data_IF_716185419190
#
_entry.id   IF_716185419190
#
_cell.length_a   1.000
_cell.length_b   1.000
_cell.length_c   1.000
_cell.angle_alpha   90.00
_cell.angle_beta   90.00
_cell.angle_gamma   90.00
#
_symmetry.space_group_name_H-M   'P 1'
#
loop_
_entity.id
_entity.type
_entity.pdbx_description
1 polymer ?
#
# COMPACT_ATOMS: atom_id res chain seq x y z
N UNK A 1 25.52 10.97 -21.46
CA UNK A 1 24.86 12.30 -20.94
C UNK A 1 25.13 12.81 -19.92
N UNK A 2 25.54 13.62 -19.54
CA UNK A 2 25.74 14.28 -18.41
C UNK A 2 24.90 15.54 -18.07
N UNK A 3 24.93 16.13 -18.88
CA UNK A 3 23.89 17.96 -19.64
C UNK A 3 23.02 18.43 -18.20
N UNK A 4 22.30 17.19 -17.70
CA UNK A 4 20.88 17.52 -17.07
C UNK A 4 21.45 18.19 -15.19
N UNK A 5 22.44 17.28 -14.85
CA UNK A 5 22.54 18.03 -13.51
C UNK A 5 23.33 19.78 -13.44
N UNK A 6 23.99 19.86 -14.01
CA UNK A 6 24.76 21.15 -14.36
C UNK A 6 23.78 22.25 -14.96
N UNK A 7 22.83 22.26 -15.65
CA UNK A 7 22.26 22.74 -16.00
C UNK A 7 20.84 23.39 -15.44
N UNK A 8 20.42 22.16 -14.48
CA UNK A 8 19.83 22.43 -13.28
C UNK A 8 19.51 23.13 -12.43
N UNK A 9 21.22 23.15 -11.58
CA UNK A 9 21.78 23.76 -10.90
C UNK A 9 21.69 25.30 -11.28
N UNK A 10 22.29 25.43 -12.47
CA UNK A 10 22.15 27.10 -12.62
C UNK A 10 20.52 27.50 -12.29
N UNK A 11 19.61 26.92 -13.22
CA UNK A 11 18.26 27.10 -13.07
C UNK A 11 18.05 27.51 -11.82
N UNK A 12 18.51 27.02 -10.76
CA UNK A 12 17.95 27.36 -9.27
C UNK A 12 19.00 28.79 -8.81
N UNK A 13 20.02 28.72 -8.98
CA UNK A 13 21.02 29.75 -9.23
C UNK A 13 19.97 31.40 -9.39
N UNK A 14 19.47 31.35 -10.60
CA UNK A 14 18.72 32.47 -10.95
C UNK A 14 17.43 32.71 -9.75
N UNK A 15 17.43 31.75 -9.16
CA UNK A 15 16.26 32.43 -7.86
C UNK A 15 16.39 33.84 -7.17
N UNK A 16 18.04 33.83 -6.64
CA UNK A 16 19.02 33.92 -5.56
C UNK A 16 18.76 35.63 -6.06
N UNK A 17 19.09 36.36 -7.99
CA UNK A 17 18.78 37.13 -8.50
C UNK A 17 18.02 38.38 -8.19
N UNK A 18 16.98 37.63 -7.96
CA UNK A 18 15.68 38.94 -7.41
C UNK A 18 14.73 38.29 -6.56
N UNK A 19 13.85 39.46 -6.27
CA UNK A 19 12.34 39.13 -5.44
C UNK A 19 11.42 38.93 -6.00
N UNK A 20 10.20 38.05 -6.09
CA UNK A 20 8.89 37.70 -6.27
C UNK A 20 8.10 37.53 -6.24
N UNK A 21 6.65 38.25 -6.01
CA UNK A 21 5.51 37.61 -5.42
C UNK A 21 4.92 37.27 -6.87
N UNK A 22 4.30 35.80 -6.86
CA UNK A 22 3.27 35.22 -7.72
C UNK A 22 2.35 34.85 -7.08
N UNK A 23 0.74 35.52 -7.64
CA UNK A 23 -0.40 35.02 -7.32
C UNK A 23 -1.47 34.31 -9.06
N UNK A 24 -1.43 33.42 -8.83
CA UNK A 24 -1.49 32.58 -9.71
C UNK A 24 -3.03 31.87 -9.63
N UNK A 25 -4.35 32.68 -10.43
CA UNK A 25 -5.80 31.77 -10.60
C UNK A 25 -5.58 31.25 -12.32
N UNK A 26 -6.28 30.25 -12.21
CA UNK A 26 -6.39 29.38 -13.46
C UNK A 26 -8.12 28.81 -13.33
N UNK A 27 -8.53 28.40 -13.94
CA UNK A 27 -9.82 28.32 -14.03
C UNK A 27 -9.52 26.23 -14.82
N UNK A 28 -9.05 26.14 -15.29
CA UNK A 28 -8.10 25.37 -16.27
C UNK A 28 -6.76 24.93 -16.69
N UNK A 29 -6.28 24.37 -16.13
CA UNK A 29 -4.24 24.14 -16.59
C UNK A 29 -4.43 22.46 -17.26
N UNK A 30 -3.68 22.46 -18.11
CA UNK A 30 -3.33 20.66 -18.51
C UNK A 30 -2.07 20.78 -18.20
N UNK A 31 -1.50 19.55 -17.61
CA UNK A 31 -0.93 19.16 -17.34
C UNK A 31 -0.43 17.76 -17.18
N UNK A 32 0.45 17.36 -18.23
CA UNK A 32 1.21 15.96 -18.67
C UNK A 32 -0.33 15.06 -18.80
N UNK A 33 -0.85 15.98 -19.71
CA UNK A 33 -3.42 15.47 -20.60
C UNK A 33 -3.69 15.23 -19.25
N UNK A 34 -3.37 15.50 -17.87
CA UNK A 34 -4.17 15.74 -16.79
C UNK A 34 -4.84 17.14 -17.01
N UNK A 35 -6.45 17.13 -16.30
CA UNK A 35 -6.96 18.47 -16.63
C UNK A 35 -6.88 19.01 -14.68
N UNK A 36 -6.49 20.33 -14.90
CA UNK A 36 -6.27 20.41 -13.56
C UNK A 36 -7.46 21.95 -13.83
N UNK A 37 -8.67 21.37 -12.72
CA UNK A 37 -9.13 22.68 -12.35
C UNK A 37 -9.62 23.68 -11.16
N UNK A 38 -9.77 24.71 -11.12
CA UNK A 38 -9.60 25.66 -10.00
C UNK A 38 -8.19 26.10 -9.63
N UNK A 39 -6.79 26.03 -10.32
CA UNK A 39 -5.59 26.13 -10.06
C UNK A 39 -5.69 27.50 -9.43
N UNK A 40 -4.64 27.62 -8.15
CA UNK A 40 -4.99 28.54 -7.21
C UNK A 40 -3.28 28.55 -6.89
N UNK A 41 -2.61 29.71 -7.01
CA UNK A 41 -1.08 29.28 -6.62
C UNK A 41 -0.61 30.72 -5.94
N UNK A 42 0.14 30.92 -4.88
CA UNK A 42 0.43 31.86 -4.13
C UNK A 42 1.83 31.60 -3.99
N UNK A 43 2.83 32.33 -4.65
CA UNK A 43 4.55 31.94 -4.43
C UNK A 43 5.55 33.51 -3.60
N UNK A 44 6.16 33.31 -3.35
CA UNK A 44 7.08 34.61 -2.65
C UNK A 44 8.94 34.26 -2.55
N UNK A 45 9.37 34.69 -3.68
CA UNK A 45 10.74 34.40 -3.70
C UNK A 45 11.63 35.80 -3.13
N UNK A 46 12.36 35.45 -1.82
CA UNK A 46 13.03 36.37 -1.24
C UNK A 46 14.68 35.48 -1.82
N UNK A 47 15.20 36.66 -2.97
CA UNK A 47 16.60 36.07 -3.03
C UNK A 47 17.11 34.73 -2.56
N UNK A 48 16.33 33.48 -3.39
CA UNK A 48 16.44 31.96 -2.88
C UNK A 48 16.31 31.62 -2.00
N UNK A 49 14.95 32.47 -1.13
CA UNK A 49 13.99 31.90 -0.48
C UNK A 49 12.62 31.54 -0.75
N UNK A 50 12.41 30.25 -1.24
CA UNK A 50 10.64 30.22 -1.90
C UNK A 50 9.86 29.95 -1.08
N UNK A 51 8.94 30.65 -1.05
CA UNK A 51 7.65 29.72 0.23
C UNK A 51 6.38 30.15 -1.10
N UNK A 52 5.34 28.76 -1.19
CA UNK A 52 4.65 28.61 -1.68
C UNK A 52 3.03 27.95 -0.60
N UNK A 53 3.07 28.88 -0.29
CA UNK A 53 2.07 28.82 1.05
C UNK A 53 0.58 28.09 0.46
N UNK A 54 0.20 28.32 -0.76
CA UNK A 54 -0.87 27.92 -1.73
C UNK A 54 -0.74 27.06 -2.81
N UNK A 55 -0.66 26.27 -2.81
CA UNK A 55 -0.91 25.01 -4.02
C UNK A 55 -1.78 24.44 -4.62
N UNK A 56 -3.23 24.86 -4.93
CA UNK A 56 -4.25 23.75 -4.32
C UNK A 56 -4.63 23.59 -5.93
N UNK A 57 -5.82 22.89 -6.11
CA UNK A 57 -7.02 22.43 -7.37
C UNK A 57 -7.29 21.47 -7.41
N UNK A 58 -8.25 21.10 -8.38
CA UNK A 58 -9.00 19.55 -8.70
C UNK A 58 -8.56 18.77 -9.66
N UNK A 59 -8.03 17.26 -9.67
CA UNK A 59 -7.72 16.67 -10.40
C UNK A 59 -8.02 15.14 -10.21
N UNK A 60 -7.97 14.79 -11.45
CA UNK A 60 -8.42 12.90 -11.37
C UNK A 60 -9.91 12.91 -10.50
N UNK A 61 -10.20 14.12 -10.78
CA UNK A 61 -11.83 13.88 -9.83
C UNK A 61 -11.82 14.28 -7.93
N UNK A 62 -10.03 14.47 -7.93
CA UNK A 62 -9.96 14.93 -6.60
C UNK A 62 -9.81 15.95 -6.02
N UNK A 63 -9.39 16.45 -5.21
CA UNK A 63 -8.86 17.88 -4.50
C UNK A 63 -7.71 17.48 -3.98
N UNK A 64 -6.63 18.45 -4.89
CA UNK A 64 -5.05 18.30 -4.25
C UNK A 64 -4.47 20.21 -3.31
N UNK A 65 -3.62 19.88 -2.41
CA UNK A 65 -3.38 20.75 -1.44
C UNK A 65 -1.54 20.30 -1.76
N UNK A 66 -0.74 21.49 -2.20
CA UNK A 66 1.17 21.14 -1.82
C UNK A 66 1.89 22.31 -1.52
N UNK A 67 1.34 22.78 -0.73
CA UNK A 67 2.02 23.80 0.45
C UNK A 67 3.21 23.51 0.54
N UNK A 68 4.77 24.30 0.48
CA UNK A 68 5.74 23.96 0.68
C UNK A 68 7.01 25.12 0.69
N UNK A 69 8.32 25.24 0.30
CA UNK A 69 9.30 25.54 0.75
C UNK A 69 10.32 25.44 -0.33
N UNK A 70 11.17 26.14 -0.67
CA UNK A 70 12.89 25.99 -1.60
C UNK A 70 13.70 26.84 -1.14
N UNK A 71 14.87 26.59 -0.10
CA UNK A 71 15.63 27.48 0.06
C UNK A 71 16.70 26.48 -0.99
N UNK A 72 17.38 27.87 -1.81
CA UNK A 72 18.38 27.69 -2.62
C UNK A 72 19.59 28.48 -1.90
N UNK A 73 19.26 29.30 -1.31
CA UNK A 73 21.13 29.97 -0.64
C UNK A 73 21.88 29.72 -0.11
N UNK A 74 22.25 28.35 0.35
CA UNK A 74 23.12 27.46 0.79
C UNK A 74 23.20 26.86 -0.17
N UNK A 75 24.80 26.06 -0.03
CA UNK A 75 25.53 25.47 -1.56
C UNK A 75 24.65 23.97 -1.62
N UNK A 76 23.88 23.86 -0.94
CA UNK A 76 22.59 22.45 -0.98
C UNK A 76 21.14 22.99 -1.34
N UNK A 77 20.80 23.02 -1.95
CA UNK A 77 19.12 23.22 -1.70
C UNK A 77 18.40 22.29 -1.13
N UNK A 78 17.24 22.92 -0.65
CA UNK A 78 16.35 22.40 0.56
C UNK A 78 15.09 22.55 0.05
N UNK A 79 14.45 21.78 0.02
CA UNK A 79 12.46 21.41 -0.47
C UNK A 79 12.21 20.45 0.60
N UNK A 80 10.59 21.52 0.68
CA UNK A 80 9.67 21.02 1.84
C UNK A 80 8.54 20.77 0.96
N UNK A 81 7.78 19.89 1.02
CA UNK A 81 6.26 19.95 0.92
C UNK A 81 5.07 19.35 1.61
N UNK A 82 4.30 19.35 1.83
CA UNK A 82 3.44 18.70 2.69
C UNK A 82 1.94 18.19 1.69
N UNK A 83 2.24 17.29 1.14
CA UNK A 83 0.97 17.18 0.51
C UNK A 83 -0.50 16.54 0.85
N UNK A 84 -1.55 17.37 0.75
CA UNK A 84 -2.50 16.60 1.10
C UNK A 84 -3.62 16.54 -0.35
N UNK A 85 -3.70 14.95 -0.38
CA UNK A 85 -4.99 14.44 -1.41
C UNK A 85 -5.77 13.75 -1.11
N UNK A 86 -6.99 14.41 -1.80
CA UNK A 86 -8.56 13.90 -1.71
C UNK A 86 -9.12 13.13 -2.66
N UNK A 87 -9.24 11.83 -2.58
CA UNK A 87 -9.82 11.11 -3.75
C UNK A 87 -9.20 10.98 -5.38
N UNK A 88 -8.08 11.10 -5.23
CA UNK A 88 -7.46 11.04 -6.41
C UNK A 88 -7.56 10.24 -7.08
N UNK A 89 -8.10 10.35 -8.72
CA UNK A 89 -8.02 8.69 -9.03
C UNK A 89 -6.48 8.24 -9.46
N UNK A 90 -6.42 6.84 -8.98
CA UNK A 90 -4.94 6.72 -8.95
C UNK A 90 -4.90 6.20 -10.69
N UNK A 91 -5.47 5.70 -11.48
CA UNK A 91 -5.64 5.16 -12.83
C UNK A 91 -5.64 6.36 -13.52
N UNK A 92 -5.74 7.54 -13.48
CA UNK A 92 -5.34 9.15 -13.94
C UNK A 92 -4.17 9.54 -14.05
N UNK A 93 -3.86 9.43 -12.54
CA UNK A 93 -2.35 9.66 -12.03
C UNK A 93 -1.58 8.70 -13.06
N UNK A 94 -1.48 7.10 -12.85
CA UNK A 94 -0.95 6.24 -13.75
C UNK A 94 -0.43 6.24 -14.59
N UNK A 95 -1.43 7.00 -15.38
CA UNK A 95 -1.38 6.70 -17.31
C UNK A 95 -0.97 8.14 -17.14
N UNK A 96 -0.60 9.31 -16.98
CA UNK A 96 -0.13 10.47 -16.89
C UNK A 96 1.46 10.43 -16.47
N UNK A 97 2.09 9.56 -15.51
CA UNK A 97 3.23 9.47 -15.58
C UNK A 97 4.25 8.04 -15.99
N UNK A 98 2.99 6.98 -16.92
CA UNK A 98 3.87 6.02 -17.26
C UNK A 98 4.20 4.91 -16.67
N UNK A 99 3.13 5.03 -15.75
CA UNK A 99 3.15 3.59 -14.30
C UNK A 99 2.03 2.65 -14.73
N UNK A 100 2.73 1.90 -14.75
CA UNK A 100 2.62 -0.07 -15.11
C UNK A 100 0.48 0.32 -14.20
N UNK A 101 -0.29 -0.04 -15.03
CA UNK A 101 -2.01 -0.12 -13.61
C UNK A 101 -1.75 -1.15 -13.05
N UNK A 102 -1.02 -1.23 -11.84
CA UNK A 102 -1.29 -2.25 -11.08
C UNK A 102 -2.48 -2.27 -10.10
N UNK A 103 -2.92 -1.05 -10.20
CA UNK A 103 -4.54 -0.75 -9.20
C UNK A 103 -4.83 0.17 -9.37
N UNK A 104 -6.27 0.18 -9.33
CA UNK A 104 -7.15 1.21 -8.94
C UNK A 104 -7.52 1.91 -7.67
N UNK A 105 -8.21 2.75 -8.03
CA UNK A 105 -8.94 3.48 -6.91
C UNK A 105 -8.82 4.71 -6.73
N UNK A 106 -9.25 5.50 -5.22
CA UNK A 106 -9.12 6.88 -4.78
C UNK A 106 -8.28 6.89 -3.53
N UNK A 107 -7.38 7.26 -3.86
CA UNK A 107 -6.00 8.10 -3.21
C UNK A 107 -6.78 9.21 -2.68
N UNK A 108 -6.66 9.10 -0.96
CA UNK A 108 -6.31 10.15 -0.20
C UNK A 108 -4.82 9.90 0.72
N UNK A 109 -4.33 11.19 0.79
CA UNK A 109 -2.91 11.00 1.33
C UNK A 109 -2.28 12.16 1.83
N UNK A 110 -1.99 11.91 3.18
CA UNK A 110 -1.10 13.66 3.74
C UNK A 110 0.01 12.97 4.34
N UNK A 111 1.05 14.15 4.15
CA UNK A 111 2.40 13.59 4.38
C UNK A 111 3.22 14.99 4.56
N UNK A 112 4.20 14.69 5.05
CA UNK A 112 5.76 15.43 5.10
C UNK A 112 7.01 15.57 4.32
N UNK A 113 7.36 15.83 3.44
CA UNK A 113 8.44 15.18 2.84
C UNK A 113 9.32 16.53 1.90
N UNK A 114 10.54 15.91 2.60
CA UNK A 114 11.57 16.67 1.97
C UNK A 114 12.52 16.35 1.08
N UNK A 115 13.82 17.23 0.54
CA UNK A 115 14.32 16.50 -0.38
C UNK A 115 15.28 17.99 -0.72
N UNK A 116 15.93 17.90 -2.02
CA UNK A 116 17.17 18.52 -2.36
C UNK A 116 16.32 19.34 -3.88
N UNK A 117 15.40 18.95 -4.60
CA UNK A 117 15.11 19.65 -5.41
C UNK A 117 12.92 19.50 -5.98
N UNK A 118 12.69 20.74 -6.20
CA UNK A 118 11.24 20.24 -6.87
C UNK A 118 11.08 19.80 -7.84
N UNK A 119 11.26 18.19 -8.37
CA UNK A 119 11.42 17.56 -9.41
C UNK A 119 10.96 16.33 -9.24
N UNK A 120 10.06 15.50 -9.78
CA UNK A 120 9.23 14.44 -10.14
C UNK A 120 10.77 13.39 -9.93
N UNK A 121 12.00 13.34 -10.97
CA UNK A 121 12.88 12.23 -10.68
C UNK A 121 13.37 12.56 -9.06
N UNK A 122 13.85 13.93 -8.85
CA UNK A 122 14.33 13.89 -6.99
C UNK A 122 13.48 13.31 -6.70
N UNK A 123 12.47 13.54 -6.51
CA UNK A 123 11.14 12.68 -5.44
C UNK A 123 11.40 11.08 -5.44
N UNK A 124 11.57 10.65 -6.93
CA UNK A 124 11.71 9.41 -6.75
C UNK A 124 13.04 8.81 -5.95
N UNK A 125 13.86 9.93 -6.17
CA UNK A 125 15.38 8.79 -5.81
C UNK A 125 15.94 9.87 -4.64
N UNK A 126 15.59 11.25 -4.23
CA UNK A 126 16.54 11.78 -2.87
C UNK A 126 15.94 12.26 -2.18
N UNK A 127 14.13 12.08 -2.36
CA UNK A 127 13.74 12.97 -1.03
C UNK A 127 13.42 11.74 -0.24
N UNK A 128 12.77 12.04 1.47
CA UNK A 128 12.39 11.29 2.69
C UNK A 128 11.83 12.08 2.84
N UNK A 129 10.84 11.38 3.88
CA UNK A 129 9.68 11.96 5.00
C UNK A 129 8.95 10.74 5.06
N UNK A 130 7.65 11.14 5.57
CA UNK A 130 6.40 10.14 6.07
C UNK A 130 4.92 10.70 5.08
N UNK A 131 4.38 9.93 5.15
CA UNK A 131 3.06 10.13 4.31
C UNK A 131 1.84 8.74 5.37
N UNK A 132 0.71 9.11 5.47
CA UNK A 132 0.06 8.63 5.46
C UNK A 132 -1.30 7.97 4.31
N UNK A 133 -1.80 6.70 3.67
CA UNK A 133 -2.22 6.30 2.51
C UNK A 133 -3.25 5.91 2.97
N UNK A 134 -4.85 6.42 2.24
CA UNK A 134 -5.88 5.30 2.30
C UNK A 134 -6.21 5.01 0.36
N UNK A 135 -6.87 4.17 0.41
CA UNK A 135 -7.01 3.65 -1.02
C UNK A 135 -8.66 3.62 -1.20
N UNK A 136 -9.38 4.27 -1.25
CA UNK A 136 -10.81 3.55 -1.34
C UNK A 136 -10.87 3.11 -2.43
N UNK A 137 -11.86 2.01 -2.81
CA UNK A 137 -12.41 1.34 -4.09
C UNK A 137 -11.49 0.62 -4.52
N UNK A 138 -10.24 -0.05 -4.02
CA UNK A 138 -9.38 -0.34 -5.06
C UNK A 138 -9.39 -1.65 -5.58
N UNK A 139 -9.10 -1.80 -6.80
CA UNK A 139 -8.75 -3.22 -7.08
C UNK A 139 -7.39 -3.54 -8.03
N UNK A 140 -6.86 -4.76 -7.12
CA UNK A 140 -5.46 -5.17 -7.31
C UNK A 140 -5.35 -6.54 -8.31
N UNK A 141 -4.53 -5.47 -9.07
CA UNK A 141 -4.50 -6.26 -10.74
C UNK A 141 -3.42 -6.93 -10.72
N UNK A 142 -3.15 -7.86 -11.61
CA UNK A 142 -2.17 -9.25 -11.49
C UNK A 142 -2.33 -10.53 -11.05
N UNK A 143 -2.94 -10.36 -9.65
CA UNK A 143 -3.05 -11.28 -8.40
C UNK A 143 -4.57 -11.33 -8.11
N UNK A 144 -5.52 -12.19 -8.36
CA UNK A 144 -6.70 -12.59 -7.20
C UNK A 144 -6.12 -13.12 -6.00
N UNK A 145 -5.80 -12.56 -4.86
CA UNK A 145 -5.53 -13.48 -3.53
C UNK A 145 -6.65 -14.31 -2.68
N UNK A 146 -7.74 -13.95 -3.02
CA UNK A 146 -8.75 -14.87 -2.27
C UNK A 146 -8.77 -15.98 -3.61
N UNK A 147 -8.84 -16.25 -4.74
CA UNK A 147 -8.48 -17.16 -5.83
C UNK A 147 -7.81 -18.14 -5.13
N UNK A 148 -6.40 -17.49 -5.34
CA UNK A 148 -5.15 -18.17 -5.15
C UNK A 148 -5.29 -18.37 -3.75
N UNK A 149 -5.53 -18.20 -2.85
CA UNK A 149 -5.56 -18.50 -1.35
C UNK A 149 -6.79 -19.96 -0.98
N UNK A 150 -7.78 -19.71 -1.83
CA UNK A 150 -8.81 -21.01 -1.88
C UNK A 150 -8.50 -21.97 -2.87
N UNK A 151 -8.07 -21.85 -3.79
CA UNK A 151 -7.28 -22.69 -4.71
C UNK A 151 -6.41 -23.75 -3.82
N UNK A 152 -5.34 -23.22 -3.37
CA UNK A 152 -4.12 -23.77 -2.65
C UNK A 152 -4.85 -24.94 -1.61
N UNK A 153 -5.59 -24.05 -0.91
CA UNK A 153 -6.66 -24.74 0.56
C UNK A 153 -7.20 -26.46 -0.41
N UNK A 154 -7.92 -25.76 -1.30
CA UNK A 154 -8.91 -26.81 -1.71
C UNK A 154 -7.43 -28.10 -2.43
N UNK A 155 -6.90 -27.67 -3.06
CA UNK A 155 -6.16 -28.82 -3.30
C UNK A 155 -5.21 -29.69 -1.83
N UNK A 156 -5.06 -29.28 -1.03
CA UNK A 156 -4.07 -29.89 0.49
C UNK A 156 -5.76 -30.50 1.03
N UNK A 157 -6.73 -29.76 1.21
CA UNK A 157 -7.78 -29.86 1.96
C UNK A 157 -9.09 -30.65 0.94
N UNK A 158 -9.34 -31.93 1.25
CA UNK A 158 -10.67 -32.91 0.91
C UNK A 158 -11.81 -32.30 1.77
N UNK A 159 -13.10 -31.71 0.81
CA UNK A 159 -13.87 -31.61 1.19
C UNK A 159 -14.34 -29.62 1.30
N UNK A 160 -13.17 -28.79 0.92
CA UNK A 160 -13.41 -27.58 0.86
C UNK A 160 -12.94 -27.18 -0.44
N UNK A 161 -13.83 -26.36 -1.11
CA UNK A 161 -13.83 -25.84 -2.52
C UNK A 161 -13.99 -24.38 -2.62
N UNK A 162 -13.34 -23.48 -3.03
CA UNK A 162 -13.53 -21.94 -3.42
C UNK A 162 -14.65 -21.78 -4.83
N UNK A 163 -15.23 -21.31 -5.00
CA UNK A 163 -16.22 -20.43 -5.75
C UNK A 163 -15.52 -20.82 -6.84
N UNK A 164 -16.76 -21.19 -7.94
CA UNK A 164 -17.07 -21.37 -9.53
C UNK A 164 -16.48 -20.32 -10.33
N UNK A 165 -16.75 -19.06 -9.96
CA UNK A 165 -16.02 -17.54 -10.78
C UNK A 165 -15.48 -16.96 -10.23
N UNK A 166 -14.01 -16.32 -10.36
CA UNK A 166 -13.62 -15.55 -9.83
C UNK A 166 -13.32 -14.23 -10.67
N UNK A 167 -13.64 -12.75 -9.91
CA UNK A 167 -12.76 -11.66 -10.90
C UNK A 167 -11.41 -11.82 -10.70
N UNK A 168 -10.96 -11.42 -11.97
CA UNK A 168 -9.83 -11.22 -11.98
C UNK A 168 -8.93 -10.40 -11.33
N UNK A 169 -9.32 -9.68 -10.30
CA UNK A 169 -8.56 -8.72 -9.20
C UNK A 169 -8.79 -9.14 -8.42
N UNK A 170 -8.38 -8.30 -7.26
CA UNK A 170 -8.70 -8.65 -5.74
C UNK A 170 -9.23 -7.35 -5.40
N UNK A 171 -10.62 -7.44 -4.58
CA UNK A 171 -11.38 -6.64 -4.48
C UNK A 171 -11.15 -5.92 -3.24
N UNK A 172 -10.86 -4.67 -2.95
CA UNK A 172 -10.59 -3.85 -1.51
C UNK A 172 -11.43 -2.79 -1.53
N UNK A 173 -12.40 -2.57 -0.50
CA UNK A 173 -12.90 -1.73 0.07
C UNK A 173 -12.33 -0.60 0.19
N UNK A 174 -11.21 -0.96 1.15
CA UNK A 174 -10.40 0.22 1.98
C UNK A 174 -9.46 -0.80 2.05
N UNK A 175 -8.22 0.52 1.74
CA UNK A 175 -7.02 0.20 2.22
C UNK A 175 -5.84 1.50 2.63
N UNK A 176 -5.12 1.09 3.95
CA UNK A 176 -4.37 2.00 4.92
C UNK A 176 -2.93 1.50 4.72
N UNK A 177 -1.97 2.44 4.78
CA UNK A 177 -0.78 2.42 5.23
C UNK A 177 0.06 3.76 5.47
N UNK A 178 0.91 3.35 6.43
CA UNK A 178 1.87 4.07 6.92
C UNK A 178 3.07 4.29 5.80
N UNK A 179 3.22 5.38 5.48
CA UNK A 179 5.07 5.11 4.56
C UNK A 179 5.71 5.86 4.90
N UNK A 180 7.29 5.20 4.80
CA UNK A 180 8.12 6.45 5.26
C UNK A 180 8.87 5.99 3.94
N UNK A 181 9.46 7.45 3.31
CA UNK A 181 9.86 7.59 1.95
C UNK A 181 11.73 7.94 2.85
N UNK A 182 12.26 7.10 1.80
CA UNK A 182 13.80 7.87 2.52
C UNK A 182 15.13 6.99 0.69
N UNK A 183 15.14 8.21 -0.07
CA UNK A 183 15.39 8.22 -0.56
C UNK A 183 15.27 7.15 -1.91
N UNK A 184 14.12 6.96 -1.89
CA UNK A 184 13.30 6.27 -3.39
C UNK A 184 12.81 4.62 -2.53
N UNK A 185 13.84 4.57 -1.74
CA UNK A 185 13.37 3.45 -0.43
C UNK A 185 11.82 3.93 0.04
N UNK A 186 10.64 3.02 -0.32
CA UNK A 186 9.58 3.22 0.78
C UNK A 186 9.57 2.10 1.29
N UNK A 187 9.04 2.22 2.93
CA UNK A 187 8.89 1.11 4.02
C UNK A 187 7.53 1.40 4.12
N UNK A 188 6.57 0.84 3.95
CA UNK A 188 5.47 0.25 4.54
C UNK A 188 5.02 0.06 5.65
N UNK A 189 4.65 0.54 6.50
CA UNK A 189 3.69 -0.03 7.68
C UNK A 189 2.55 0.36 7.90
N UNK A 190 1.77 -0.86 8.97
CA UNK A 190 0.46 -1.31 9.26
C UNK A 190 -0.15 -0.99 8.14
N UNK A 191 -0.35 -1.69 7.14
CA UNK A 191 -0.94 -1.88 5.85
C UNK A 191 -1.76 -2.82 6.32
N UNK A 192 -3.33 -2.23 6.34
CA UNK A 192 -4.51 -2.82 6.18
C UNK A 192 -5.43 -3.11 5.21
N UNK A 193 -5.91 -3.92 4.66
CA UNK A 193 -6.59 -3.61 3.49
C UNK A 193 -8.10 -4.41 4.01
N UNK A 194 -9.33 -3.80 3.91
CA UNK A 194 -10.92 -4.75 4.21
C UNK A 194 -11.69 -4.73 3.24
N UNK A 195 -12.78 -5.81 2.84
CA UNK A 195 -13.29 -6.07 1.75
C UNK A 195 -14.32 -7.34 2.46
N UNK A 196 -15.31 -7.70 1.79
CA UNK A 196 -16.34 -8.73 2.00
C UNK A 196 -16.23 -9.90 2.30
N UNK A 197 -14.66 -10.37 1.95
CA UNK A 197 -14.94 -11.71 1.86
C UNK A 197 -13.22 -11.85 1.88
N UNK A 198 -12.15 -10.60 2.53
CA UNK A 198 -10.96 -10.35 2.57
C UNK A 198 -10.38 -9.15 3.87
N UNK A 199 -9.78 -9.77 4.81
CA UNK A 199 -9.30 -8.97 5.73
C UNK A 199 -7.72 -9.48 5.58
N UNK A 200 -6.94 -8.35 5.13
CA UNK A 200 -5.29 -8.15 4.58
C UNK A 200 -4.39 -7.15 5.48
N UNK A 201 -3.47 -8.12 6.79
CA UNK A 201 -2.68 -7.13 7.56
C UNK A 201 -0.98 -7.07 7.21
N UNK A 202 -0.52 -6.06 7.15
CA UNK A 202 1.30 -6.67 6.93
C UNK A 202 2.16 -5.34 6.77
N UNK A 203 3.20 -5.79 6.45
CA UNK A 203 3.87 -4.46 6.05
C UNK A 203 5.31 -5.19 4.87
N UNK A 204 5.68 -3.52 4.09
CA UNK A 204 6.90 -4.03 3.33
C UNK A 204 7.87 -3.28 2.91
N UNK A 205 8.49 -2.95 1.47
CA UNK A 205 9.27 -2.78 1.40
C UNK A 205 9.09 -2.05 -0.31
N UNK A 206 8.96 -1.13 -1.10
CA UNK A 206 9.29 -0.24 -2.20
C UNK A 206 10.18 0.11 -2.39
N UNK A 207 10.92 -0.31 -3.82
CA UNK A 207 12.09 0.60 -4.29
C UNK A 207 11.72 1.22 -5.56
N UNK A 208 11.25 2.59 -5.58
CA UNK A 208 10.88 3.00 -6.83
C UNK A 208 11.89 3.44 -7.82
N UNK A 209 13.14 3.70 -7.48
CA UNK A 209 14.33 3.69 -8.94
C UNK A 209 14.27 2.17 -9.59
N UNK A 210 14.60 1.11 -8.43
CA UNK A 210 14.26 -0.31 -9.15
C UNK A 210 13.63 -1.04 -9.56
N UNK A 211 12.05 -0.37 -9.57
CA UNK A 211 10.47 -0.52 -9.24
C UNK A 211 10.90 -2.06 -9.08
N UNK A 212 11.15 -2.19 -7.80
CA UNK A 212 11.02 -3.50 -6.96
C UNK A 212 9.87 -3.45 -5.34
N UNK A 213 9.36 -4.44 -5.64
CA UNK A 213 8.71 -4.30 -4.32
C UNK A 213 8.85 -5.58 -3.55
N UNK A 214 8.86 -6.15 -1.93
CA UNK A 214 9.12 -6.68 -1.05
C UNK A 214 7.55 -6.60 0.19
N UNK A 215 6.59 -7.25 -0.12
CA UNK A 215 5.45 -7.07 0.48
C UNK A 215 5.06 -8.36 1.56
N UNK A 216 5.17 -8.25 2.86
CA UNK A 216 4.45 -9.76 3.52
C UNK A 216 2.66 -9.28 4.13
N UNK A 217 1.89 -9.86 3.69
CA UNK A 217 0.70 -10.17 4.60
C UNK A 217 0.00 -11.13 5.26
N UNK A 218 -0.59 -10.59 6.18
CA UNK A 218 -0.88 -11.91 6.59
C UNK A 218 -2.74 -11.80 6.11
N UNK A 219 -3.25 -12.87 5.26
CA UNK A 219 -4.37 -13.08 4.38
C UNK A 219 -5.36 -13.60 5.40
N UNK A 220 -6.94 -13.19 5.40
CA UNK A 220 -7.93 -14.15 6.05
C UNK A 220 -9.00 -13.70 5.50
N UNK A 221 -9.31 -14.68 4.66
CA UNK A 221 -9.92 -15.40 3.90
C UNK A 221 -11.76 -15.57 4.27
N UNK A 222 -12.19 -14.57 4.77
CA UNK A 222 -13.83 -14.48 5.54
C UNK A 222 -14.94 -15.04 4.71
N UNK A 223 -15.14 -14.78 3.39
CA UNK A 223 -15.82 -15.78 2.58
C UNK A 223 -15.83 -16.22 1.39
N UNK A 224 -16.89 -16.66 1.05
CA UNK A 224 -16.68 -17.42 -0.72
C UNK A 224 -16.38 -19.20 -0.55
N UNK A 225 -16.01 -19.73 0.49
CA UNK A 225 -15.72 -21.13 0.95
C UNK A 225 -16.85 -22.03 0.63
N UNK A 226 -16.83 -22.93 0.04
CA UNK A 226 -17.55 -24.03 -0.19
C UNK A 226 -17.31 -25.27 0.46
N UNK A 227 -18.18 -26.74 1.01
CA UNK A 227 -17.97 -27.40 1.50
C UNK A 227 -18.48 -27.80 3.18
N UNK A 228 -16.96 -28.21 3.77
CA UNK A 228 -17.91 -28.70 5.18
C UNK A 228 -17.63 -27.39 5.84
N UNK A 229 -19.21 -27.37 7.29
CA UNK A 229 -19.09 -25.81 7.30
C UNK A 229 -18.04 -26.03 8.90
N UNK A 230 -17.41 -27.03 9.42
CA UNK A 230 -16.76 -26.72 10.75
C UNK A 230 -15.34 -26.66 9.99
N UNK A 231 -15.10 -26.97 8.61
CA UNK A 231 -13.37 -26.33 8.36
C UNK A 231 -13.71 -25.11 7.66
N UNK A 232 -15.09 -24.64 7.14
CA UNK A 232 -15.47 -23.35 6.57
C UNK A 232 -15.12 -22.51 7.77
N UNK A 233 -15.47 -22.41 9.04
CA UNK A 233 -15.38 -21.93 10.18
C UNK A 233 -14.21 -21.38 10.62
N UNK A 234 -13.12 -22.45 10.70
CA UNK A 234 -12.07 -22.32 10.75
C UNK A 234 -10.58 -21.65 9.53
N UNK A 235 -11.05 -21.88 8.94
CA UNK A 235 -10.76 -21.23 7.18
C UNK A 235 -10.77 -19.62 7.41
N UNK A 236 -12.17 -19.45 7.95
CA UNK A 236 -12.72 -18.00 7.96
C UNK A 236 -11.72 -17.45 9.07
N UNK A 237 -11.35 -17.48 9.76
CA UNK A 237 -10.36 -17.47 11.29
C UNK A 237 -8.83 -17.28 11.02
N UNK A 238 -8.74 -18.18 10.30
CA UNK A 238 -7.17 -18.08 9.85
C UNK A 238 -6.05 -17.80 9.20
N UNK A 239 -5.06 -16.51 9.31
CA UNK A 239 -4.60 -15.98 9.03
C UNK A 239 -3.41 -16.65 8.14
N UNK A 240 -3.46 -16.49 6.88
CA UNK A 240 -2.28 -17.13 5.60
C UNK A 240 -1.67 -16.63 5.52
N UNK A 241 -0.02 -16.61 5.62
CA UNK A 241 0.86 -15.40 4.95
C UNK A 241 1.31 -15.61 3.28
N UNK A 242 1.62 -14.21 2.98
CA UNK A 242 1.52 -14.49 1.61
C UNK A 242 2.29 -13.32 1.61
N UNK A 243 3.45 -13.76 0.50
CA UNK A 243 4.81 -12.77 0.37
C UNK A 243 4.57 -12.27 -1.28
N UNK A 244 4.51 -11.09 -1.41
CA UNK A 244 4.74 -10.30 -2.71
C UNK A 244 5.61 -9.61 -3.23
N UNK A 245 6.45 -10.37 -3.70
CA UNK A 245 7.99 -9.92 -4.36
C UNK A 245 8.59 -9.50 -5.92
N UNK A 246 9.84 -8.83 -6.10
CA UNK A 246 10.57 -9.00 -6.91
C UNK A 246 9.95 -7.37 -8.51
N UNK A 247 10.30 -6.78 -9.08
CA UNK A 247 9.84 -6.18 -9.96
C UNK A 247 8.39 -6.00 -10.53
N UNK A 248 7.96 -4.38 -10.36
CA UNK A 248 6.23 -4.23 -10.75
C UNK A 248 6.18 -5.23 -11.80
N UNK A 249 6.39 -5.18 -12.79
CA UNK A 249 6.21 -5.60 -14.24
C UNK A 249 5.90 -7.33 -14.37
N UNK A 250 6.96 -7.81 -13.57
CA UNK A 250 6.41 -9.38 -12.58
C UNK A 250 6.74 -9.77 -11.35
N UNK A 251 6.31 -9.78 -10.53
CA UNK A 251 5.77 -10.12 -9.41
C UNK A 251 5.76 -11.41 -9.07
N UNK A 252 6.46 -11.71 -8.38
CA UNK A 252 6.59 -13.21 -7.59
C UNK A 252 5.69 -13.12 -6.26
N UNK A 253 5.24 -14.29 -6.25
CA UNK A 253 4.26 -15.01 -4.92
C UNK A 253 4.98 -15.95 -4.03
N UNK A 254 4.98 -16.17 -2.59
CA UNK A 254 5.32 -17.50 -2.22
C UNK A 254 3.95 -17.20 -1.27
N UNK A 255 2.98 -18.62 -1.17
CA UNK A 255 2.04 -19.10 -0.14
C UNK A 255 2.93 -19.87 0.79
N UNK A 256 2.24 -19.77 2.01
CA UNK A 256 2.73 -20.41 3.34
C UNK A 256 1.64 -21.30 3.93
N UNK A 257 0.29 -22.52 2.89
CA UNK A 257 -0.42 -22.72 3.29
C UNK A 257 -0.47 -24.38 4.15
N UNK A 258 0.68 -24.83 3.61
CA UNK A 258 0.73 -26.28 4.30
C UNK A 258 0.65 -26.38 5.76
N UNK A 259 1.86 -25.57 6.21
CA UNK A 259 1.82 -25.22 7.90
C UNK A 259 0.92 -25.04 8.87
N UNK A 260 0.57 -23.63 8.10
CA UNK A 260 -0.76 -23.11 8.85
C UNK A 260 -1.87 -23.95 8.98
N UNK A 261 -2.36 -25.11 7.82
CA UNK A 261 -3.45 -25.49 8.18
C UNK A 261 -3.14 -26.88 9.33
N UNK A 262 -1.86 -27.61 8.48
CA UNK A 262 -1.59 -28.68 9.88
C UNK A 262 -1.32 -28.18 11.28
N UNK A 263 -0.90 -26.74 11.36
CA UNK A 263 -0.92 -26.59 12.86
C UNK A 263 -2.27 -25.98 13.08
N UNK A 264 -3.72 -25.19 12.55
CA UNK A 264 -4.67 -24.93 12.82
C UNK A 264 -4.87 -26.11 13.18
N UNK A 265 -5.00 -27.45 12.51
CA UNK A 265 -6.02 -28.89 12.48
C UNK A 265 -5.74 -29.13 13.64
N UNK A 266 -3.95 -29.36 14.26
CA UNK A 266 -3.47 -29.90 15.44
C UNK A 266 -4.09 -29.40 16.99
N UNK A 267 -3.99 -27.78 16.75
CA UNK A 267 -4.67 -27.38 17.62
C UNK A 267 -6.29 -27.30 17.90
N UNK A 268 -7.41 -27.78 16.97
CA UNK A 268 -8.33 -28.02 17.05
C UNK A 268 -8.33 -29.64 17.51
N UNK A 269 -7.74 -30.25 17.19
CA UNK A 269 -7.47 -31.75 17.54
C UNK A 269 -7.29 -31.64 19.20
N UNK A 270 -6.19 -30.87 19.58
CA UNK A 270 -5.91 -30.74 21.12
C UNK A 270 -7.21 -30.19 21.79
N UNK A 271 -7.75 -29.15 21.53
CA UNK A 271 -8.82 -28.69 21.72
C UNK A 271 -10.11 -29.36 21.75
N UNK A 272 -10.45 -29.93 21.11
CA UNK A 272 -11.56 -31.37 21.17
C UNK A 272 -11.37 -32.39 22.15
N UNK A 273 -10.32 -32.98 22.13
CA UNK A 273 -9.62 -33.85 23.02
C UNK A 273 -9.73 -33.00 24.55
N UNK A 274 -9.38 -32.34 24.43
CA UNK A 274 -9.45 -31.17 25.84
C UNK A 274 -10.76 -31.16 26.17
N UNK A 275 -11.58 -30.65 25.52
CA UNK A 275 -12.85 -30.90 25.80
C UNK A 275 -14.05 -32.00 25.83
N UNK A 276 -13.39 -33.07 25.18
CA UNK A 276 -13.63 -34.29 25.62
C UNK A 276 -13.51 -35.10 26.86
N UNK A 277 -12.34 -34.66 27.36
CA UNK A 277 -11.06 -35.44 28.45
C UNK A 277 -12.07 -34.83 30.02
N UNK A 278 -12.26 -32.96 29.36
CA UNK A 278 -13.73 -32.00 30.75
C UNK A 278 -14.51 -32.93 30.94
N UNK A 279 -15.30 -33.28 29.85
CA UNK A 279 -16.69 -33.84 29.47
C UNK A 279 -16.79 -35.43 30.28
N UNK A 280 -15.56 -36.09 30.28
CA UNK A 280 -15.11 -37.73 30.92
C UNK A 280 -14.44 -37.54 32.22
N UNK A 281 -14.19 -36.60 32.72
CA UNK A 281 -13.23 -36.24 33.94
C UNK A 281 -13.75 -37.40 34.64
N UNK A 282 -14.54 -37.85 34.81
CA UNK A 282 -15.14 -39.06 35.96
C UNK A 282 -14.98 -40.34 34.90
N UNK A 283 -14.47 -41.03 33.98
CA UNK A 283 -14.52 -42.02 33.27
C UNK A 283 -12.91 -42.37 33.12
N UNK A 284 -12.42 -43.29 33.43
CA UNK A 284 -11.12 -43.84 33.27
C UNK A 284 -10.22 -43.28 31.87
N UNK A 285 -11.21 -43.68 31.05
CA UNK A 285 -10.13 -43.11 29.56
C UNK A 285 -10.44 -41.42 29.28
N UNK A 286 -11.04 -40.68 30.04
CA UNK A 286 -10.90 -39.45 30.24
C UNK A 286 -10.20 -39.10 30.83
N UNK A 287 -9.51 -39.97 32.00
CA UNK A 287 -8.17 -39.41 32.67
C UNK A 287 -7.14 -39.72 32.26
N UNK A 288 -7.24 -41.28 31.46
CA UNK A 288 -5.56 -41.57 30.53
C UNK A 288 -5.68 -40.56 29.46
N UNK A 289 -6.67 -39.93 28.76
CA UNK A 289 -6.34 -39.32 27.87
C UNK A 289 -5.58 -37.94 27.88
N UNK A 290 -6.28 -36.88 29.21
CA UNK A 290 -5.68 -36.09 29.81
C UNK A 290 -4.36 -36.13 29.86
N UNK A 291 -3.57 -37.59 30.59
CA UNK A 291 -2.20 -37.78 31.09
C UNK A 291 -1.11 -37.28 29.85
N UNK A 292 -1.83 -37.74 28.83
CA UNK A 292 -1.52 -37.83 27.23
C UNK A 292 -1.12 -36.57 26.84
N UNK A 293 -2.11 -36.07 26.85
CA UNK A 293 -1.97 -34.34 26.40
C UNK A 293 -1.51 -33.57 27.32
N UNK A 294 -1.04 -33.69 28.51
CA UNK A 294 -0.08 -32.71 29.35
C UNK A 294 1.35 -32.49 29.09
N UNK A 295 1.42 -34.17 28.07
CA UNK A 295 3.14 -34.38 27.54
C UNK A 295 3.76 -34.05 26.31
N UNK A 296 2.20 -33.90 25.40
CA UNK A 296 2.22 -33.47 24.56
C UNK A 296 2.45 -31.64 23.47
#
# INVERSE_FOLDING_TARGET
MIASGTEQQRDLQALRDFNARLDVHADQLTYRGMNIAQLKLQADNQRGKVTMPTLTGQVAGGDFSLPGSLDVRGDNAMAQVQPSLQRIDLATVFKAFDIPQFMTGQLTMNGALSGNRLAIDALLHSWQGNAQLAVDNAQLHGLNIQQLIQQAVARNERGVRGQDKYQRYTEVQQLTAKANLNRGAVTLRELSAQSPLLHLSGDGMLNLPEKQCDITLNVQVTGGWQGRSELIEQLQKTPIPLRVFGPWQQLNYQLKVDRVLRDSLQDRAKDALNKWAEKNKESRNGQDLKKLLDKL
#
